data_IF_138926401429
#
_entry.id   IF_138926401429
#
_cell.length_a   1.000
_cell.length_b   1.000
_cell.length_c   1.000
_cell.angle_alpha   90.00
_cell.angle_beta   90.00
_cell.angle_gamma   90.00
#
_symmetry.space_group_name_H-M   'P 1'
#
loop_
_entity.id
_entity.type
_entity.pdbx_description
1 polymer ?
#
# COMPACT_ATOMS: atom_id res chain seq x y z
N UNK A 1 -43.28 14.32 4.72
CA UNK A 1 -43.25 13.32 4.06
C UNK A 1 -42.06 13.76 3.35
N UNK A 2 -40.96 14.99 3.94
CA UNK A 2 -40.33 15.65 3.57
C UNK A 2 -38.71 15.26 4.21
N UNK A 3 -38.51 14.77 5.07
CA UNK A 3 -37.28 14.40 6.12
C UNK A 3 -36.66 13.13 5.50
N UNK A 4 -37.22 12.13 4.45
CA UNK A 4 -36.70 10.95 3.52
C UNK A 4 -36.22 11.44 2.02
N UNK A 5 -36.90 12.21 2.03
CA UNK A 5 -35.91 13.24 0.28
C UNK A 5 -35.02 13.61 0.61
N UNK A 6 -34.79 14.64 1.82
CA UNK A 6 -33.29 15.33 2.07
C UNK A 6 -32.17 14.52 2.27
N UNK A 7 -32.18 13.35 2.94
CA UNK A 7 -31.43 11.45 3.29
C UNK A 7 -30.98 11.41 1.77
N UNK A 8 -31.73 11.10 1.18
CA UNK A 8 -31.61 10.85 -0.36
C UNK A 8 -30.26 11.86 -1.68
N UNK A 9 -31.18 12.64 -1.17
CA UNK A 9 -30.11 13.97 -1.90
C UNK A 9 -28.58 14.04 -1.77
N UNK A 10 -28.50 14.03 -0.04
CA UNK A 10 -27.01 14.22 0.45
C UNK A 10 -26.26 12.64 -0.04
N UNK A 11 -26.81 11.69 -0.23
CA UNK A 11 -26.00 10.21 -0.67
C UNK A 11 -25.94 10.52 -2.32
N UNK A 12 -26.46 10.91 -2.94
CA UNK A 12 -26.32 11.34 -4.48
C UNK A 12 -25.58 12.20 -4.74
N UNK A 13 -25.19 13.48 -3.97
CA UNK A 13 -24.28 14.81 -4.26
C UNK A 13 -22.71 14.30 -3.48
N UNK A 14 -22.31 13.14 -2.58
CA UNK A 14 -21.14 13.26 -1.83
C UNK A 14 -20.93 12.28 -3.09
N UNK A 15 -21.29 11.32 -3.81
CA UNK A 15 -20.37 10.75 -5.05
C UNK A 15 -19.42 11.57 -6.09
N UNK A 16 -19.83 12.73 -6.04
CA UNK A 16 -18.71 13.87 -7.15
C UNK A 16 -18.06 14.85 -6.44
N UNK A 17 -17.87 14.55 -5.30
CA UNK A 17 -16.47 15.59 -5.03
C UNK A 17 -14.74 14.78 -4.86
N UNK A 18 -15.12 13.95 -4.47
CA UNK A 18 -13.74 13.27 -4.48
C UNK A 18 -13.16 12.07 -5.22
N UNK A 19 -12.34 11.56 -6.11
CA UNK A 19 -12.04 10.62 -6.16
C UNK A 19 -11.71 9.23 -5.85
N UNK A 20 -11.74 8.18 -6.76
CA UNK A 20 -11.49 6.68 -6.35
C UNK A 20 -10.56 6.74 -5.26
N UNK A 21 -10.30 6.35 -3.68
CA UNK A 21 -9.35 5.92 -3.18
C UNK A 21 -8.21 5.18 -3.35
N UNK A 22 -8.07 4.65 -4.49
CA UNK A 22 -7.32 3.91 -5.27
C UNK A 22 -6.51 4.89 -6.02
N UNK A 23 -7.01 6.19 -6.42
CA UNK A 23 -5.88 6.94 -7.24
C UNK A 23 -5.59 7.86 -6.10
N UNK A 24 -6.40 7.95 -4.89
CA UNK A 24 -5.55 8.79 -4.00
C UNK A 24 -4.60 7.98 -3.31
N UNK A 25 -4.25 6.91 -3.25
CA UNK A 25 -3.40 5.81 -2.95
C UNK A 25 -2.17 6.07 -3.76
N UNK A 26 -2.37 6.21 -5.24
CA UNK A 26 -1.71 6.04 -6.10
C UNK A 26 -0.42 7.17 -6.12
N UNK A 27 -1.87 8.32 -5.97
CA UNK A 27 -0.77 9.73 -5.75
C UNK A 27 0.01 9.69 -4.71
N UNK A 28 -0.47 9.20 -3.14
CA UNK A 28 0.37 9.66 -2.25
C UNK A 28 1.57 9.05 -2.23
N UNK A 29 1.33 7.43 -2.78
CA UNK A 29 2.78 6.84 -3.42
C UNK A 29 4.12 7.55 -4.15
N UNK A 30 3.34 8.06 -5.04
CA UNK A 30 4.05 9.27 -6.09
C UNK A 30 4.77 9.93 -4.87
N UNK A 31 3.94 10.44 -4.17
CA UNK A 31 4.16 11.85 -3.90
C UNK A 31 5.62 10.97 -2.82
N UNK A 32 5.05 10.40 -2.03
CA UNK A 32 6.23 9.55 -1.05
C UNK A 32 7.74 9.15 -1.80
N UNK A 33 7.62 8.32 -2.86
CA UNK A 33 8.41 7.74 -3.44
C UNK A 33 9.63 9.20 -3.99
N UNK A 34 8.97 10.35 -4.48
CA UNK A 34 9.63 11.18 -4.62
C UNK A 34 10.67 12.08 -3.61
N UNK A 35 9.49 12.25 -2.58
CA UNK A 35 10.28 12.69 -1.23
C UNK A 35 11.05 11.81 -0.62
N UNK A 36 11.47 10.57 -0.99
CA UNK A 36 12.31 9.71 -0.50
C UNK A 36 13.54 9.99 -1.26
N UNK A 37 13.29 10.02 -2.74
CA UNK A 37 14.55 10.12 -3.50
C UNK A 37 14.91 12.11 -3.05
N UNK A 38 14.11 12.82 -3.00
CA UNK A 38 14.26 14.09 -2.32
C UNK A 38 15.54 13.90 -1.02
N UNK A 39 15.22 13.16 0.23
CA UNK A 39 15.78 12.99 1.32
C UNK A 39 17.24 12.23 1.25
N UNK A 40 17.59 11.45 -0.13
CA UNK A 40 18.44 10.59 0.03
C UNK A 40 19.89 11.54 -0.95
N UNK A 41 19.07 12.61 -1.37
CA UNK A 41 20.21 13.56 -2.10
C UNK A 41 21.20 14.18 -1.19
N UNK A 42 20.90 14.53 0.43
CA UNK A 42 21.33 15.17 1.01
C UNK A 42 22.34 14.13 1.98
N UNK A 43 22.20 12.56 2.34
CA UNK A 43 23.35 11.83 3.10
C UNK A 43 24.41 11.27 1.19
N UNK A 44 24.12 11.26 0.22
CA UNK A 44 24.71 10.98 -0.73
C UNK A 44 25.75 11.85 -0.64
N UNK A 45 25.70 13.00 -0.45
CA UNK A 45 26.50 14.37 -0.70
C UNK A 45 27.58 14.28 0.61
N UNK A 46 26.73 14.29 1.75
CA UNK A 46 27.45 14.54 3.05
C UNK A 46 26.83 13.31 3.79
N UNK A 47 27.56 12.42 4.23
CA UNK A 47 27.08 11.38 5.12
C UNK A 47 26.52 11.56 6.63
N UNK A 48 27.05 12.73 7.03
CA UNK A 48 26.80 13.64 7.93
C UNK A 48 25.44 13.97 8.21
N UNK A 49 24.59 14.03 7.38
CA UNK A 49 23.10 14.63 7.23
C UNK A 49 22.82 12.64 7.27
N UNK A 50 21.41 13.28 7.56
CA UNK A 50 20.25 12.39 7.67
C UNK A 50 19.23 12.25 6.25
N UNK A 51 18.86 13.81 6.21
CA UNK A 51 18.08 14.07 5.32
C UNK A 51 18.45 15.66 4.70
N UNK A 52 16.93 15.93 4.09
CA UNK A 52 17.12 17.82 3.85
C UNK A 52 17.02 18.49 5.04
N UNK A 53 16.39 18.63 6.27
CA UNK A 53 16.32 18.91 7.70
C UNK A 53 17.60 19.03 8.49
N UNK A 54 17.87 19.91 9.85
CA UNK A 54 18.92 19.75 10.43
C UNK A 54 18.41 18.86 10.95
N UNK A 55 20.02 17.72 11.60
CA UNK A 55 19.64 16.79 12.24
C UNK A 55 19.39 17.03 13.68
N UNK A 56 19.25 18.22 14.50
CA UNK A 56 19.09 18.61 15.52
C UNK A 56 16.96 19.03 15.59
N UNK A 57 16.27 18.47 14.70
CA UNK A 57 14.94 18.73 14.20
C UNK A 57 14.69 17.22 14.47
N UNK A 58 15.17 16.34 14.59
CA UNK A 58 14.72 14.64 14.05
C UNK A 58 13.73 14.57 13.44
N UNK A 59 13.66 15.16 12.26
CA UNK A 59 12.66 15.52 11.24
C UNK A 59 12.99 14.98 10.05
N UNK A 60 12.61 14.13 9.46
CA UNK A 60 12.32 13.67 7.91
C UNK A 60 11.49 13.34 7.03
N UNK A 61 10.78 14.13 6.36
CA UNK A 61 9.82 14.08 5.26
C UNK A 61 9.72 12.46 5.11
N UNK A 62 10.80 12.19 4.20
CA UNK A 62 10.85 10.54 3.62
C UNK A 62 10.35 9.78 4.83
N UNK A 63 11.12 9.78 5.78
CA UNK A 63 10.38 9.10 7.43
C UNK A 63 8.74 9.26 7.39
N UNK A 64 8.63 10.22 7.49
CA UNK A 64 7.15 10.66 7.52
C UNK A 64 6.18 9.67 6.01
N UNK A 65 6.96 10.00 5.01
CA UNK A 65 6.60 8.90 3.86
C UNK A 65 6.61 8.02 4.11
N UNK A 66 7.54 7.44 4.49
CA UNK A 66 7.21 6.00 4.52
C UNK A 66 6.45 5.19 5.84
N UNK A 67 5.98 5.51 6.65
CA UNK A 67 5.31 5.29 7.89
C UNK A 67 3.84 5.56 7.42
N UNK A 68 3.45 6.34 6.51
CA UNK A 68 2.63 6.99 5.76
C UNK A 68 2.42 5.35 4.95
N UNK A 69 3.50 5.38 3.94
CA UNK A 69 3.23 4.26 2.92
C UNK A 69 3.17 3.02 3.47
N UNK A 70 3.80 2.24 4.91
CA UNK A 70 3.37 1.36 5.56
C UNK A 70 1.71 0.89 6.24
N UNK A 71 1.29 2.29 6.45
CA UNK A 71 0.27 2.16 6.75
C UNK A 71 -1.45 2.21 5.98
N UNK A 72 -0.83 2.71 4.73
CA UNK A 72 -1.38 2.52 2.97
C UNK A 72 -1.58 1.40 2.90
N UNK A 73 -0.21 0.48 2.93
CA UNK A 73 0.24 -0.63 2.24
C UNK A 73 -1.14 -1.80 3.55
N UNK A 74 -1.17 -1.44 4.51
CA UNK A 74 -1.50 -2.56 5.57
C UNK A 74 -3.00 -2.31 5.44
N UNK A 75 -3.25 -0.91 5.05
CA UNK A 75 -4.93 -0.58 4.89
C UNK A 75 -5.32 -1.84 3.38
N UNK A 76 -4.47 -1.66 2.33
CA UNK A 76 -4.54 -1.85 0.77
C UNK A 76 -4.64 -3.42 0.92
N UNK A 77 -3.33 -4.13 1.83
CA UNK A 77 -3.36 -5.55 1.78
C UNK A 77 -4.25 -6.04 2.54
N UNK A 78 -4.79 -5.50 3.52
CA UNK A 78 -6.04 -6.08 4.29
C UNK A 78 -7.16 -6.10 3.20
N UNK A 79 -7.74 -5.23 2.47
CA UNK A 79 -8.59 -5.14 1.50
C UNK A 79 -8.58 -5.75 0.50
N UNK A 80 -6.98 -6.17 -0.01
CA UNK A 80 -7.08 -6.99 -1.10
C UNK A 80 -6.80 -8.47 -0.66
N UNK A 81 -7.16 -9.08 0.52
CA UNK A 81 -7.20 -10.43 1.69
C UNK A 81 -8.22 -10.60 1.30
N UNK A 82 -9.75 -9.50 1.90
CA UNK A 82 -10.89 -9.41 2.05
C UNK A 82 -11.75 -9.68 0.46
N UNK A 83 -11.14 -9.16 -0.17
CA UNK A 83 -11.73 -9.27 -1.88
C UNK A 83 -11.58 -10.98 -2.44
N UNK A 84 -10.94 -11.52 -2.18
CA UNK A 84 -9.87 -13.06 -2.11
C UNK A 84 -8.73 -13.29 -1.38
N UNK A 85 -9.76 -14.15 -1.14
CA UNK A 85 -9.28 -15.10 0.62
C UNK A 85 -8.49 -16.54 0.03
N UNK A 86 -8.04 -16.67 -1.01
CA UNK A 86 -6.81 -17.47 -1.43
C UNK A 86 -5.39 -17.17 -1.22
N UNK A 87 -4.72 -18.14 0.03
CA UNK A 87 -3.21 -17.92 -0.01
C UNK A 87 -2.50 -17.97 -1.10
N UNK A 88 -2.88 -18.86 -1.95
CA UNK A 88 -1.72 -18.88 -3.27
C UNK A 88 -1.82 -18.16 -4.07
N UNK A 89 -3.04 -17.32 -4.77
CA UNK A 89 -3.32 -16.14 -5.20
C UNK A 89 -2.59 -15.24 -4.67
N UNK A 90 -2.76 -14.92 -3.44
CA UNK A 90 -2.83 -13.67 -2.23
C UNK A 90 -1.24 -13.91 -2.40
N UNK A 91 -0.30 -14.44 -2.34
CA UNK A 91 1.10 -15.04 -2.38
C UNK A 91 1.64 -14.28 -4.17
N UNK A 92 0.86 -14.93 -4.97
CA UNK A 92 1.07 -15.25 -6.11
C UNK A 92 1.46 -13.05 -6.50
N UNK A 93 0.25 -12.78 -6.26
CA UNK A 93 -0.06 -11.48 -6.92
C UNK A 93 1.27 -10.69 -6.23
N UNK A 94 1.98 -10.75 -4.62
CA UNK A 94 2.63 -9.75 -4.60
C UNK A 94 3.90 -10.45 -4.81
N UNK A 95 4.23 -12.03 -5.27
CA UNK A 95 5.21 -11.91 -5.63
C UNK A 95 5.41 -11.31 -6.85
N UNK A 96 4.41 -11.35 -7.86
CA UNK A 96 4.17 -10.50 -9.15
C UNK A 96 4.54 -8.98 -9.11
N UNK A 97 4.27 -8.32 -7.54
CA UNK A 97 4.57 -7.26 -7.75
C UNK A 97 5.86 -6.89 -7.14
N UNK A 98 6.67 -7.20 -6.60
CA UNK A 98 7.59 -7.06 -5.83
C UNK A 98 8.95 -7.80 -7.09
N UNK A 99 9.10 -8.81 -6.83
CA UNK A 99 10.16 -9.58 -7.98
C UNK A 99 10.58 -9.16 -8.89
N UNK A 100 9.92 -8.93 -9.71
CA UNK A 100 10.25 -8.79 -11.51
C UNK A 100 11.01 -7.33 -11.50
N UNK A 101 10.56 -6.10 -11.13
CA UNK A 101 11.03 -4.64 -10.90
C UNK A 101 12.26 -4.81 -10.06
N UNK A 102 12.23 -5.57 -8.63
CA UNK A 102 13.55 -5.84 -7.75
C UNK A 102 14.53 -6.27 -8.91
N UNK A 103 14.74 -7.33 -9.58
CA UNK A 103 15.29 -8.05 -10.41
C UNK A 103 15.71 -7.90 -11.63
N UNK A 104 14.77 -6.58 -11.89
CA UNK A 104 15.12 -5.83 -13.31
C UNK A 104 16.34 -4.73 -12.86
N UNK A 105 16.19 -4.43 -11.60
CA UNK A 105 17.02 -2.74 -11.22
C UNK A 105 18.51 -3.96 -10.66
N UNK A 106 18.46 -4.44 -9.84
CA UNK A 106 19.52 -5.39 -8.90
C UNK A 106 20.52 -6.03 -10.28
N UNK A 107 19.95 -6.61 -11.22
CA UNK A 107 20.74 -7.05 -12.39
C UNK A 107 21.38 -6.13 -13.31
N UNK A 108 20.69 -5.24 -13.48
CA UNK A 108 21.04 -3.86 -14.35
C UNK A 108 22.25 -3.08 -13.61
N UNK A 109 22.16 -2.82 -11.73
CA UNK A 109 22.83 -2.66 -11.77
C UNK A 109 24.14 -3.45 -11.29
N UNK A 110 24.54 -4.68 -10.92
CA UNK A 110 25.59 -5.60 -11.02
C UNK A 110 26.31 -5.56 -12.77
N UNK A 111 25.19 -5.85 -13.41
CA UNK A 111 25.99 -5.96 -14.83
C UNK A 111 26.27 -4.83 -15.85
N UNK A 112 25.25 -3.93 -15.97
CA UNK A 112 25.52 -2.92 -16.59
C UNK A 112 26.11 -1.78 -15.63
N UNK A 113 25.45 -1.43 -15.13
CA UNK A 113 26.17 -0.01 -14.26
C UNK A 113 27.58 -0.41 -13.62
N UNK A 114 27.70 -1.36 -12.56
CA UNK A 114 28.79 -1.62 -12.19
C UNK A 114 29.83 -1.76 -12.97
N UNK A 115 29.91 -2.83 -13.52
CA UNK A 115 31.12 -2.76 -14.85
C UNK A 115 31.91 -1.13 -15.51
N UNK A 116 30.77 -0.30 -15.99
CA UNK A 116 31.06 0.92 -16.20
C UNK A 116 31.47 1.87 -15.29
N UNK A 117 31.02 1.28 -13.76
CA UNK A 117 31.59 3.09 -12.79
C UNK A 117 32.38 2.15 -11.70
N UNK A 118 32.90 0.47 -11.86
CA UNK A 118 33.86 0.17 -11.08
C UNK A 118 35.17 0.49 -10.97
N UNK A 119 35.96 0.74 -9.77
CA UNK A 119 37.67 1.23 -10.27
C UNK A 119 38.35 -0.22 -9.99
N UNK A 120 37.78 -1.39 -10.31
CA UNK A 120 38.68 -2.56 -9.98
C UNK A 120 38.91 -3.12 -11.59
N UNK A 121 40.12 -3.67 -11.49
CA UNK A 121 39.74 -4.44 -13.03
C UNK A 121 38.91 -5.42 -13.60
N UNK A 122 38.28 -4.91 -14.65
CA UNK A 122 37.19 -6.04 -15.50
C UNK A 122 37.12 -7.48 -15.00
N UNK A 123 38.12 -7.99 -15.39
CA UNK A 123 38.58 -9.35 -15.10
C UNK A 123 38.26 -9.95 -13.19
N UNK A 124 38.50 -9.19 -12.42
CA UNK A 124 38.49 -8.86 -10.92
C UNK A 124 37.09 -8.65 -10.87
N UNK A 125 36.43 -7.65 -11.39
CA UNK A 125 35.25 -7.85 -10.96
C UNK A 125 34.03 -8.75 -11.33
N UNK A 126 34.31 -9.31 -12.30
CA UNK A 126 33.85 -10.73 -12.86
C UNK A 126 33.77 -12.07 -12.30
N UNK A 127 35.37 -12.31 -11.54
CA UNK A 127 35.58 -13.02 -10.79
C UNK A 127 35.18 -13.13 -9.28
N UNK A 128 34.57 -11.77 -8.99
CA UNK A 128 34.49 -11.31 -7.13
C UNK A 128 33.14 -12.21 -6.95
N UNK A 129 33.11 -13.37 -6.37
CA UNK A 129 31.62 -13.85 -5.75
C UNK A 129 30.91 -12.86 -5.17
N UNK A 130 30.81 -11.75 -5.29
CA UNK A 130 30.08 -10.32 -4.38
C UNK A 130 29.33 -9.82 -5.77
N UNK A 131 29.96 -10.10 -6.83
CA UNK A 131 29.17 -9.48 -7.94
C UNK A 131 27.78 -10.35 -8.75
N UNK A 132 27.90 -11.89 -8.56
CA UNK A 132 27.23 -12.83 -8.28
C UNK A 132 26.11 -12.38 -7.24
N UNK A 133 26.92 -12.36 -5.75
CA UNK A 133 26.05 -12.52 -4.98
C UNK A 133 25.59 -11.52 -4.62
N UNK A 134 25.73 -10.51 -5.31
CA UNK A 134 24.71 -8.62 -5.53
C UNK A 134 23.08 -9.27 -5.76
N UNK A 135 23.22 -9.79 -6.74
CA UNK A 135 21.93 -10.83 -7.39
C UNK A 135 21.03 -11.71 -6.57
N UNK A 136 21.76 -12.70 -6.41
CA UNK A 136 21.28 -14.05 -5.64
C UNK A 136 20.52 -13.36 -4.22
N UNK A 137 21.54 -12.46 -3.21
CA UNK A 137 20.99 -12.18 -2.01
C UNK A 137 19.96 -11.11 -1.95
N UNK A 138 20.57 -10.32 -2.85
CA UNK A 138 18.91 -9.26 -3.20
C UNK A 138 17.76 -9.70 -3.96
N UNK A 139 17.86 -11.17 -4.29
CA UNK A 139 16.38 -11.58 -5.18
C UNK A 139 15.85 -12.41 -3.72
N UNK A 140 16.76 -12.85 -2.64
CA UNK A 140 16.23 -13.28 -1.41
C UNK A 140 15.45 -12.51 -0.66
N UNK A 141 15.21 -11.16 -0.74
CA UNK A 141 14.85 -10.24 -0.02
C UNK A 141 15.43 -10.01 1.84
N UNK A 142 15.18 -10.93 2.04
CA UNK A 142 15.70 -10.57 3.60
C UNK A 142 17.83 -10.92 3.95
N UNK A 143 18.31 -11.04 2.84
CA UNK A 143 19.70 -11.28 3.13
C UNK A 143 20.22 -10.21 1.91
N UNK A 144 19.70 -8.83 1.99
CA UNK A 144 20.17 -7.88 1.32
C UNK A 144 21.81 -7.66 1.07
N UNK A 145 22.19 -7.10 0.10
CA UNK A 145 23.57 -7.33 0.09
C UNK A 145 23.43 -5.58 -0.70
N UNK A 146 24.61 -4.76 -0.01
CA UNK A 146 24.13 -2.92 -0.10
C UNK A 146 25.40 -2.83 -1.18
N UNK A 147 26.81 -3.48 -1.38
CA UNK A 147 27.70 -3.20 -1.83
C UNK A 147 28.06 -3.87 -3.35
N UNK A 148 28.71 -3.97 -3.94
CA UNK A 148 29.17 -4.53 -5.21
C UNK A 148 30.86 -3.93 -5.19
N UNK A 149 31.88 -4.94 -5.99
CA UNK A 149 33.34 -4.42 -5.62
C UNK A 149 33.48 -3.42 -6.41
N UNK A 150 33.88 -2.27 -6.11
CA UNK A 150 34.48 -1.55 -6.56
C UNK A 150 33.08 0.02 -7.06
N UNK A 151 32.13 -0.19 -7.17
CA UNK A 151 31.44 -0.03 -7.54
C UNK A 151 30.63 1.14 -6.62
N UNK A 152 31.36 2.53 -7.26
CA UNK A 152 31.06 3.67 -6.59
C UNK A 152 31.61 4.26 -5.18
N UNK A 153 32.72 3.02 -4.58
CA UNK A 153 34.01 3.27 -4.10
C UNK A 153 34.08 4.62 -3.60
N UNK A 154 34.66 5.96 -4.65
CA UNK A 154 34.96 6.93 -4.45
C UNK A 154 34.04 7.84 -4.08
N UNK A 155 33.02 7.71 -4.34
CA UNK A 155 31.87 8.64 -3.83
C UNK A 155 31.58 8.98 -2.86
N UNK A 156 30.91 10.06 -2.32
CA UNK A 156 31.08 10.69 -0.53
C UNK A 156 30.67 9.10 0.27
N UNK A 157 29.35 8.44 -0.69
CA UNK A 157 28.57 7.84 0.08
C UNK A 157 28.67 6.29 -0.26
N UNK A 158 29.96 5.68 0.03
CA UNK A 158 30.20 4.17 -0.78
C UNK A 158 29.71 2.91 -0.04
N UNK A 159 28.64 3.92 0.70
CA UNK A 159 28.20 2.48 1.56
C UNK A 159 27.38 1.39 1.32
N UNK A 160 26.54 1.95 0.12
CA UNK A 160 25.47 1.22 -0.21
C UNK A 160 25.42 1.29 -2.00
N UNK A 161 25.38 0.92 -2.91
CA UNK A 161 25.09 0.92 -4.54
C UNK A 161 23.27 1.05 -4.56
N UNK A 162 22.45 0.34 -3.79
CA UNK A 162 21.17 0.39 -3.68
C UNK A 162 20.62 0.30 -1.92
N UNK A 163 20.37 1.36 -1.91
CA UNK A 163 20.35 1.92 -0.38
C UNK A 163 18.76 1.44 -0.18
N UNK A 164 17.77 2.30 -1.22
CA UNK A 164 16.29 1.81 -1.23
C UNK A 164 15.82 1.04 -1.19
N UNK A 165 16.29 -0.06 -1.60
CA UNK A 165 15.99 -1.44 -1.35
C UNK A 165 15.36 -2.54 0.07
N UNK A 166 16.13 -1.47 1.00
CA UNK A 166 16.10 -2.16 2.28
C UNK A 166 14.92 -2.29 2.97
N UNK A 167 13.76 -1.17 2.69
CA UNK A 167 12.13 -1.76 2.93
C UNK A 167 11.31 -2.56 2.78
N UNK A 168 12.03 -3.37 1.54
CA UNK A 168 11.27 -4.52 0.64
C UNK A 168 11.44 -5.85 1.85
N UNK A 169 12.11 -6.25 2.73
CA UNK A 169 11.88 -6.70 3.95
C UNK A 169 10.78 -7.00 4.74
N UNK A 170 10.53 -5.42 4.86
CA UNK A 170 9.20 -5.07 5.63
C UNK A 170 8.28 -5.46 4.83
N UNK A 171 8.46 -4.75 3.88
CA UNK A 171 6.56 -4.47 3.42
C UNK A 171 6.50 -6.48 3.08
N UNK A 172 7.26 -7.24 2.65
CA UNK A 172 7.24 -8.55 2.74
C UNK A 172 6.85 -9.21 3.96
N UNK A 173 7.38 -8.65 4.89
CA UNK A 173 6.94 -8.94 6.22
C UNK A 173 5.37 -8.41 6.63
N UNK A 174 5.29 -7.60 6.40
CA UNK A 174 3.68 -7.15 6.35
C UNK A 174 2.91 -8.16 5.71
N UNK A 175 3.36 -8.54 4.42
CA UNK A 175 2.30 -9.17 3.66
C UNK A 175 1.77 -10.34 4.10
N UNK A 176 2.99 -11.37 5.01
CA UNK A 176 2.93 -12.54 5.75
C UNK A 176 2.46 -12.38 7.29
N UNK A 177 2.17 -10.94 7.73
CA UNK A 177 1.50 -10.76 8.89
C UNK A 177 -0.17 -10.66 7.92
N UNK A 178 -0.47 -9.65 6.96
CA UNK A 178 -1.89 -9.92 6.65
C UNK A 178 -2.18 -11.91 6.12
N UNK A 179 -1.70 -12.39 5.79
CA UNK A 179 -2.36 -13.81 5.14
C UNK A 179 -1.71 -14.56 6.61
N UNK A 180 -1.29 -14.54 7.90
CA UNK A 180 -1.41 -15.28 8.58
C UNK A 180 -2.82 -14.75 9.42
N UNK A 181 -3.00 -13.54 9.55
CA UNK A 181 -4.34 -12.54 10.19
C UNK A 181 -5.46 -12.79 9.45
N UNK A 182 -5.54 -13.10 7.96
CA UNK A 182 -6.57 -13.57 7.14
C UNK A 182 -6.63 -14.81 7.32
N UNK A 183 -5.54 -15.87 7.57
CA UNK A 183 -5.74 -17.67 7.96
C UNK A 183 -6.48 -17.79 9.34
N UNK A 184 -5.87 -16.95 10.34
CA UNK A 184 -6.29 -17.06 11.53
C UNK A 184 -8.09 -16.39 11.40
N UNK A 185 -8.70 -15.64 11.51
CA UNK A 185 -9.87 -15.32 10.88
C UNK A 185 -9.81 -13.67 11.41
N UNK A 186 -8.39 -13.19 11.90
CA UNK A 186 -8.31 -11.90 12.46
C UNK A 186 -8.88 -10.80 11.66
N UNK A 187 -8.52 -10.59 9.97
CA UNK A 187 -9.79 -9.45 9.43
C UNK A 187 -11.13 -9.68 9.17
N UNK A 188 -11.34 -10.42 10.00
CA UNK A 188 -12.93 -10.52 10.16
C UNK A 188 -13.75 -10.93 11.52
N UNK A 189 -13.91 -12.53 11.74
CA UNK A 189 -14.35 -13.09 13.32
C UNK A 189 -13.75 -12.57 14.23
N UNK A 190 -12.66 -12.15 14.83
CA UNK A 190 -11.50 -12.46 15.48
C UNK A 190 -10.64 -10.84 15.23
N UNK A 191 -11.47 -9.67 14.69
CA UNK A 191 -11.02 -8.37 14.24
C UNK A 191 -10.17 -8.25 16.18
N UNK A 192 -10.81 -7.89 16.73
CA UNK A 192 -10.15 -7.42 18.01
C UNK A 192 -8.69 -7.79 18.34
N UNK A 193 -8.44 -9.07 18.16
CA UNK A 193 -7.06 -9.09 17.85
C UNK A 193 -5.96 -8.37 17.16
N UNK A 194 -6.13 -8.01 16.13
CA UNK A 194 -5.44 -6.70 15.76
C UNK A 194 -4.77 -5.80 16.95
N UNK A 195 -5.92 -5.36 18.03
CA UNK A 195 -5.36 -4.79 19.25
C UNK A 195 -4.19 -4.76 19.79
N UNK A 196 -3.91 -6.24 20.37
CA UNK A 196 -2.82 -6.70 21.13
C UNK A 196 -2.12 -7.28 20.18
N UNK A 197 -2.36 -7.73 18.66
CA UNK A 197 -1.24 -7.13 17.63
C UNK A 197 -0.16 -5.77 17.76
N UNK A 198 -1.07 -4.91 17.59
CA UNK A 198 -0.64 -2.96 17.34
C UNK A 198 0.13 -3.00 18.72
N UNK A 199 -0.40 -3.37 20.08
CA UNK A 199 -0.14 -3.43 21.33
C UNK A 199 1.30 -4.02 21.38
N UNK A 200 1.65 -4.99 21.01
CA UNK A 200 2.87 -5.79 20.87
C UNK A 200 3.97 -4.78 19.98
N UNK A 201 3.61 -4.60 18.73
CA UNK A 201 4.54 -4.26 17.87
C UNK A 201 4.82 -2.30 18.55
N UNK A 202 4.05 -1.97 19.26
CA UNK A 202 4.38 -0.35 20.48
C UNK A 202 4.90 -1.04 21.38
N UNK A 203 5.11 -2.17 21.92
CA UNK A 203 6.09 -2.23 23.29
C UNK A 203 7.13 -2.54 22.82
N UNK A 204 7.45 -3.40 21.24
CA UNK A 204 8.73 -3.83 21.26
C UNK A 204 9.69 -2.88 20.62
N UNK A 205 8.14 -1.59 20.13
CA UNK A 205 9.21 -0.18 19.16
C UNK A 205 9.82 0.20 19.89
N UNK A 206 9.06 0.82 21.61
CA UNK A 206 9.72 1.16 22.38
C UNK A 206 11.08 0.40 23.34
N UNK A 207 10.87 -0.26 22.92
CA UNK A 207 12.27 -1.24 23.30
C UNK A 207 13.56 -1.13 22.27
N UNK A 208 13.06 -1.22 21.36
CA UNK A 208 13.68 -1.39 20.33
C UNK A 208 14.80 0.16 19.72
N UNK A 209 13.91 1.57 19.95
CA UNK A 209 14.79 2.72 20.01
C UNK A 209 14.92 2.96 18.57
N UNK A 210 14.33 2.64 17.60
CA UNK A 210 14.74 2.99 15.68
C UNK A 210 14.11 3.98 15.70
N UNK A 211 15.29 5.33 15.33
CA UNK A 211 14.57 6.18 14.92
C UNK A 211 15.66 7.07 13.51
N UNK A 212 15.23 8.01 12.90
CA UNK A 212 15.73 7.91 12.15
C UNK A 212 16.97 8.48 11.89
N UNK A 213 17.93 7.69 11.23
CA UNK A 213 19.46 7.56 10.84
C UNK A 213 20.21 6.56 12.05
N UNK A 214 19.34 6.05 12.75
CA UNK A 214 19.50 4.88 13.80
C UNK A 214 18.76 3.32 13.77
N UNK A 215 19.43 2.42 13.75
CA UNK A 215 18.90 0.86 13.86
C UNK A 215 18.31 0.20 14.93
N UNK A 216 18.80 1.34 16.14
CA UNK A 216 18.16 0.69 17.44
C UNK A 216 18.90 -0.23 18.01
N UNK A 217 18.11 -0.68 19.05
CA UNK A 217 19.14 -1.82 19.96
C UNK A 217 18.55 -3.34 19.67
N UNK A 218 17.59 -4.05 19.07
CA UNK A 218 17.27 -5.05 19.19
C UNK A 218 17.95 -6.18 18.07
N UNK A 219 19.12 -5.49 17.28
CA UNK A 219 20.45 -5.73 16.34
C UNK A 219 19.30 -6.56 15.12
N UNK A 220 20.31 -7.53 14.49
CA UNK A 220 19.48 -8.14 12.98
C UNK A 220 18.98 -9.09 13.05
N UNK A 221 18.46 -9.93 11.77
CA UNK A 221 18.11 -10.89 11.77
C UNK A 221 18.66 -10.86 10.04
N UNK A 222 19.32 -11.83 9.68
CA UNK A 222 19.90 -12.18 8.46
C UNK A 222 20.52 -10.80 8.31
N UNK A 223 20.28 -10.12 6.83
CA UNK A 223 20.86 -8.65 6.54
C UNK A 223 19.90 -7.61 7.55
N UNK A 224 18.40 -8.09 7.88
CA UNK A 224 17.50 -7.23 8.40
C UNK A 224 17.40 -6.49 9.72
N UNK A 225 17.61 -5.28 9.94
CA UNK A 225 17.69 -4.76 11.36
C UNK A 225 16.40 -4.80 11.90
N UNK A 226 16.39 -5.25 13.05
CA UNK A 226 14.63 -5.76 13.44
C UNK A 226 14.47 -4.42 14.43
N UNK A 227 14.60 -3.54 14.70
CA UNK A 227 14.21 -2.66 15.62
C UNK A 227 13.32 -1.48 14.28
N UNK A 228 13.90 -1.22 13.20
CA UNK A 228 13.51 -0.84 12.03
C UNK A 228 12.09 -1.36 11.58
N UNK A 229 11.94 -2.74 11.37
CA UNK A 229 11.12 -3.86 10.97
C UNK A 229 9.92 -3.47 12.05
N UNK A 230 9.99 -3.59 13.19
CA UNK A 230 9.20 -3.30 13.65
C UNK A 230 8.70 -2.56 14.39
N UNK A 231 9.35 -0.72 14.29
CA UNK A 231 8.71 0.09 13.79
C UNK A 231 7.89 0.77 12.43
N UNK A 232 8.42 -0.02 11.40
CA UNK A 232 7.00 -0.22 10.43
C UNK A 232 6.41 -1.07 10.58
N UNK A 233 6.60 -2.30 11.15
CA UNK A 233 5.20 -2.82 11.70
C UNK A 233 3.91 -2.25 11.83
N UNK A 234 4.15 -1.09 13.03
CA UNK A 234 3.24 -0.68 13.83
C UNK A 234 2.39 0.36 13.04
N UNK A 235 2.69 1.30 11.55
CA UNK A 235 1.80 2.01 11.30
C UNK A 235 0.95 0.87 9.54
N UNK A 236 1.76 -0.12 9.44
CA UNK A 236 0.96 -1.38 8.83
C UNK A 236 -0.33 -2.23 9.76
N UNK A 237 0.21 -2.38 10.71
CA UNK A 237 -1.08 -3.40 11.85
C UNK A 237 -2.17 -1.80 11.71
N UNK A 238 -1.72 -0.49 11.78
CA UNK A 238 -2.85 0.21 12.42
C UNK A 238 -3.72 0.94 10.54
N UNK A 239 -2.65 0.44 9.59
CA UNK A 239 -3.28 0.60 8.47
C UNK A 239 -4.11 -0.47 8.50
N UNK A 240 -4.37 -1.64 9.00
CA UNK A 240 -5.15 -2.98 9.56
C UNK A 240 -6.40 -2.99 9.58
N UNK A 241 -6.02 -2.27 10.68
CA UNK A 241 -7.03 -1.34 11.64
C UNK A 241 -8.20 -0.77 11.06
N UNK A 242 -7.41 0.72 10.38
CA UNK A 242 -7.98 1.50 9.56
C UNK A 242 -8.79 0.84 8.80
N UNK A 243 -8.41 -0.18 8.08
CA UNK A 243 -9.05 -0.93 7.08
C UNK A 243 -10.41 -1.99 7.69
N UNK A 244 -9.94 -2.70 8.78
CA UNK A 244 -10.99 -3.44 9.48
C UNK A 244 -12.28 -2.48 9.72
N UNK A 245 -12.26 -1.49 10.69
CA UNK A 245 -13.10 -0.67 11.48
C UNK A 245 -13.34 0.72 10.10
N UNK A 246 -13.21 0.32 8.79
CA UNK A 246 -13.63 1.50 8.06
C UNK A 246 -14.91 2.28 8.35
N UNK A 247 -16.09 1.16 8.62
CA UNK A 247 -17.34 1.70 8.74
C UNK A 247 -17.75 2.71 9.58
N UNK A 248 -16.78 2.53 10.64
CA UNK A 248 -16.96 2.76 12.13
C UNK A 248 -16.32 4.29 12.22
N UNK A 249 -14.67 3.81 12.00
CA UNK A 249 -13.85 5.04 11.69
C UNK A 249 -14.03 6.62 11.07
N UNK A 250 -14.61 7.44 11.11
CA UNK A 250 -14.83 8.65 10.72
C UNK A 250 -13.41 9.40 10.20
N UNK A 251 -13.03 9.08 9.01
CA UNK A 251 -11.84 9.61 8.32
C UNK A 251 -12.15 11.74 7.93
N UNK A 252 -11.73 12.35 9.11
CA UNK A 252 -12.36 13.74 8.90
C UNK A 252 -10.54 14.22 8.77
N UNK A 253 -10.76 15.37 8.25
CA UNK A 253 -9.40 16.28 7.65
C UNK A 253 -8.98 17.06 8.61
N UNK A 254 -9.85 17.26 9.67
CA UNK A 254 -9.12 17.90 10.76
C UNK A 254 -8.67 17.49 11.57
N UNK A 255 -8.96 16.24 11.91
CA UNK A 255 -8.21 14.81 12.59
C UNK A 255 -7.07 15.00 12.40
N UNK A 256 -6.77 14.73 10.71
CA UNK A 256 -5.72 14.40 10.15
C UNK A 256 -4.45 15.94 10.61
N UNK A 257 -5.14 16.90 10.28
CA UNK A 257 -4.35 18.27 11.20
C UNK A 257 -4.36 18.13 12.66
N UNK A 258 -4.79 17.47 13.47
CA UNK A 258 -4.77 17.59 14.75
C UNK A 258 -3.63 16.46 15.31
N UNK A 259 -3.70 15.49 14.56
CA UNK A 259 -3.01 14.44 14.56
C UNK A 259 -1.72 15.26 14.07
N UNK A 260 -1.40 15.55 13.37
CA UNK A 260 0.06 16.17 12.95
C UNK A 260 0.76 17.40 13.43
N UNK A 261 -0.41 18.39 14.17
CA UNK A 261 0.13 18.70 15.09
C UNK A 261 0.70 18.78 16.26
N UNK A 262 -0.54 17.14 16.58
CA UNK A 262 -0.09 16.45 18.13
C UNK A 262 1.90 15.88 18.11
N UNK A 263 1.73 15.74 16.92
CA UNK A 263 2.66 14.75 16.48
C UNK A 263 4.10 15.89 16.10
N UNK A 264 4.08 17.25 16.19
CA UNK A 264 4.70 17.96 15.62
C UNK A 264 5.10 18.49 16.73
N UNK A 265 4.14 18.97 17.89
CA UNK A 265 4.42 19.50 19.66
C UNK A 265 5.12 18.29 20.06
N UNK A 266 5.07 16.77 20.16
CA UNK A 266 5.87 16.22 20.92
C UNK A 266 7.28 16.16 20.36
N UNK A 267 7.56 16.43 18.84
CA UNK A 267 8.66 16.51 18.18
C UNK A 267 9.49 17.50 19.06
N UNK A 268 8.97 18.82 18.74
CA UNK A 268 9.53 19.49 19.75
C UNK A 268 9.82 20.31 20.98
N UNK A 269 8.63 19.43 21.50
CA UNK A 269 9.26 19.73 23.29
C UNK A 269 9.68 18.63 23.55
N UNK A 270 11.02 19.31 24.23
CA UNK A 270 12.27 17.85 24.84
C UNK A 270 11.21 17.33 26.30
N UNK A 271 9.85 17.36 27.01
CA UNK A 271 9.55 16.56 27.83
C UNK A 271 8.59 15.19 26.94
N UNK A 272 8.23 15.43 25.75
CA UNK A 272 7.16 14.77 24.91
C UNK A 272 7.90 14.48 23.81
N UNK A 273 9.41 14.62 23.25
CA UNK A 273 9.81 13.87 22.26
C UNK A 273 9.79 12.63 22.26
N UNK A 274 10.26 11.96 23.36
CA UNK A 274 9.78 10.32 23.14
C UNK A 274 8.33 10.10 22.79
N UNK A 275 7.13 10.39 23.48
CA UNK A 275 5.74 10.27 22.41
C UNK A 275 6.22 10.53 21.38
N UNK A 276 6.71 10.94 20.82
CA UNK A 276 6.40 11.43 19.13
C UNK A 276 6.71 9.97 18.19
N UNK A 277 7.46 9.80 18.66
CA UNK A 277 7.85 7.96 18.36
C UNK A 277 6.18 7.13 18.37
N UNK A 278 5.29 6.99 19.08
CA UNK A 278 4.26 7.10 18.86
C UNK A 278 3.25 7.66 18.72
N UNK A 279 3.34 9.04 18.24
CA UNK A 279 2.43 9.99 17.61
C UNK A 279 2.41 9.76 15.89
N UNK A 280 3.65 9.81 15.51
CA UNK A 280 3.69 9.57 14.35
C UNK A 280 3.77 8.72 13.36
N UNK A 281 3.22 6.70 14.14
CA UNK A 281 2.43 6.08 12.79
C UNK A 281 1.02 6.98 12.53
N UNK A 282 0.32 7.00 13.72
CA UNK A 282 -0.90 7.24 13.94
C UNK A 282 -0.94 8.72 12.71
N UNK A 283 -0.75 9.84 12.91
CA UNK A 283 -0.49 10.80 12.20
C UNK A 283 -0.09 10.91 10.64
N UNK A 284 0.94 10.11 10.47
CA UNK A 284 0.99 9.87 9.24
C UNK A 284 0.35 8.63 8.70
N UNK A 285 -0.43 7.83 9.17
CA UNK A 285 -1.18 7.02 8.79
C UNK A 285 -2.79 7.29 8.26
N UNK A 286 -2.85 7.58 9.76
CA UNK A 286 -4.46 8.53 9.77
C UNK A 286 -4.62 9.67 8.52
N UNK A 287 -3.25 10.48 8.42
CA UNK A 287 -3.61 11.28 7.55
C UNK A 287 -3.31 11.39 6.01
N UNK A 288 -2.82 9.56 5.72
CA UNK A 288 -2.32 9.33 4.58
C UNK A 288 -4.04 8.67 3.76
N UNK A 289 -4.73 7.67 5.08
CA UNK A 289 -5.54 7.16 4.56
C UNK A 289 -6.70 7.99 4.41
N UNK A 290 -6.65 9.17 4.90
CA UNK A 290 -7.59 10.49 5.24
C UNK A 290 -7.56 11.08 3.64
N UNK A 291 -6.83 11.36 3.50
CA UNK A 291 -6.30 12.53 2.59
C UNK A 291 -6.46 11.26 0.97
N UNK A 292 -6.37 10.02 0.74
CA UNK A 292 -6.43 8.91 0.06
C UNK A 292 -8.07 8.77 -0.53
N UNK A 293 -8.73 9.07 1.04
CA UNK A 293 -10.10 9.40 0.83
C UNK A 293 -11.34 10.39 0.38
N UNK A 294 -10.19 11.86 0.47
CA UNK A 294 -10.63 12.95 0.34
C UNK A 294 -9.90 13.12 -1.04
N UNK A 295 -8.90 12.98 -2.32
CA UNK A 295 -8.23 12.91 -2.97
C UNK A 295 -9.30 13.47 -3.82
N UNK A 296 -9.27 14.89 -4.78
CA UNK A 296 -9.64 15.91 -5.31
C UNK A 296 -10.07 15.15 -6.64
N UNK A 297 -11.29 15.18 -7.06
CA UNK A 297 -11.27 14.25 -8.35
C UNK A 297 -11.05 15.16 -9.26
N UNK A 298 -10.06 16.15 -9.81
CA UNK A 298 -9.83 17.17 -10.49
C UNK A 298 -8.50 16.17 -11.32
N UNK A 299 -7.79 15.30 -10.35
CA UNK A 299 -6.73 14.57 -10.43
C UNK A 299 -7.06 13.14 -10.66
N UNK A 300 -8.21 12.68 -11.00
CA UNK A 300 -8.63 11.25 -11.35
C UNK A 300 -8.18 11.98 -12.76
N UNK A 301 -8.15 10.08 -13.17
CA UNK A 301 -7.50 10.26 -14.86
C UNK A 301 -6.20 10.38 -14.98
N UNK A 302 -5.41 10.41 -14.44
CA UNK A 302 -3.59 10.55 -14.47
C UNK A 302 -2.84 9.15 -14.04
N UNK A 303 -3.53 8.27 -13.57
CA UNK A 303 -3.63 7.06 -13.36
C UNK A 303 -1.91 6.04 -13.91
N UNK A 304 -2.04 6.52 -14.71
CA UNK A 304 -1.05 6.07 -15.45
C UNK A 304 0.57 6.67 -15.11
N UNK A 305 0.05 7.88 -14.72
CA UNK A 305 1.42 8.66 -14.70
C UNK A 305 2.07 8.64 -13.10
N UNK A 306 1.10 7.82 -12.37
CA UNK A 306 2.10 7.52 -10.88
C UNK A 306 1.93 6.70 -10.52
N UNK A 307 1.43 5.39 -10.93
CA UNK A 307 2.18 3.75 -11.17
C UNK A 307 3.10 3.51 -11.27
N UNK A 308 4.77 4.13 -11.74
CA UNK A 308 5.73 4.35 -12.21
C UNK A 308 6.17 4.40 -10.38
N UNK A 309 5.76 4.78 -9.25
CA UNK A 309 5.94 4.98 -7.93
C UNK A 309 6.94 3.84 -7.35
N UNK A 310 6.77 2.95 -7.75
CA UNK A 310 7.41 1.71 -7.16
C UNK A 310 8.90 1.51 -8.13
N UNK A 311 9.07 1.60 -8.79
CA UNK A 311 10.24 1.76 -10.06
C UNK A 311 10.77 3.01 -9.58
N UNK A 312 10.42 4.68 -9.26
CA UNK A 312 10.93 5.60 -8.99
C UNK A 312 12.00 5.28 -7.57
N UNK A 313 10.80 4.56 -6.66
CA UNK A 313 11.58 4.42 -5.37
C UNK A 313 13.10 3.65 -5.47
N UNK A 314 12.93 2.38 -6.29
CA UNK A 314 13.83 1.50 -6.80
C UNK A 314 14.93 1.80 -7.33
N UNK A 315 14.50 2.71 -8.45
CA UNK A 315 15.81 3.13 -8.83
C UNK A 315 16.31 4.53 -8.83
N UNK A 316 15.95 5.33 -7.80
CA UNK A 316 16.26 6.00 -7.19
C UNK A 316 17.85 6.48 -6.43
N UNK A 317 18.35 5.94 -6.14
CA UNK A 317 19.69 5.68 -5.60
C UNK A 317 20.91 5.49 -6.69
N UNK A 318 20.66 4.17 -7.44
CA UNK A 318 21.61 3.74 -7.95
C UNK A 318 21.63 4.85 -9.09
N UNK A 319 20.50 5.81 -9.49
CA UNK A 319 20.83 7.27 -10.47
C UNK A 319 21.66 8.31 -10.02
N UNK A 320 20.95 8.27 -8.83
CA UNK A 320 21.97 9.38 -7.67
C UNK A 320 23.25 9.17 -8.09
N UNK A 321 23.22 8.39 -7.53
CA UNK A 321 24.98 7.66 -7.37
C UNK A 321 26.09 7.75 -8.86
N UNK A 322 25.34 7.49 -10.06
CA UNK A 322 25.65 8.05 -10.96
C UNK A 322 25.97 9.66 -11.33
N UNK A 323 24.96 10.57 -11.07
CA UNK A 323 24.99 11.53 -10.87
C UNK A 323 26.00 12.32 -9.86
N UNK A 324 26.37 11.83 -9.36
CA UNK A 324 27.07 12.37 -7.85
C UNK A 324 28.55 11.53 -8.29
N UNK A 325 28.66 10.55 -9.04
CA UNK A 325 30.10 10.01 -9.61
C UNK A 325 30.56 11.31 -10.74
N UNK A 326 29.58 11.50 -11.74
CA UNK A 326 29.61 12.35 -12.74
C UNK A 326 30.16 13.52 -12.46
N UNK A 327 30.38 14.27 -10.83
CA UNK A 327 30.67 15.11 -10.32
C UNK A 327 30.06 15.99 -9.37
N UNK A 328 29.26 15.76 -9.17
CA UNK A 328 27.55 16.49 -8.81
C UNK A 328 28.59 16.55 -7.29
N UNK A 329 28.04 17.70 -6.46
CA UNK A 329 28.58 17.55 -4.99
C UNK A 329 27.62 18.80 -4.35
N UNK A 330 26.56 19.04 -4.91
CA UNK A 330 25.75 19.67 -3.93
C UNK A 330 24.24 19.12 -4.19
N UNK A 331 23.39 19.14 -2.93
CA UNK A 331 22.46 18.35 -2.80
C UNK A 331 21.63 18.84 -3.11
N UNK A 332 21.43 19.91 -3.86
CA UNK A 332 19.98 20.57 -4.17
C UNK A 332 20.05 20.29 -5.58
N UNK A 333 21.04 20.67 -6.26
CA UNK A 333 21.65 19.84 -7.53
C UNK A 333 21.13 18.22 -7.86
N UNK A 334 21.74 17.77 -6.50
CA UNK A 334 21.45 16.71 -6.82
C UNK A 334 19.55 16.11 -7.18
N UNK A 335 19.08 16.47 -6.01
CA UNK A 335 17.65 16.58 -5.98
C UNK A 335 17.08 17.15 -7.22
N UNK A 336 17.61 18.12 -7.76
CA UNK A 336 17.03 18.62 -8.88
C UNK A 336 17.23 17.52 -10.30
N UNK A 337 18.62 17.33 -10.63
CA UNK A 337 18.61 15.60 -11.18
C UNK A 337 17.77 14.86 -10.91
N UNK A 338 18.21 14.29 -9.56
CA UNK A 338 18.09 12.81 -9.39
C UNK A 338 16.12 12.39 -9.12
N UNK A 339 15.28 13.83 -9.17
CA UNK A 339 14.07 13.18 -9.00
C UNK A 339 13.53 13.20 -10.36
N UNK A 340 13.37 14.01 -11.43
CA UNK A 340 13.10 13.63 -12.97
C UNK A 340 13.98 12.40 -13.26
N UNK A 341 14.98 11.90 -13.56
CA UNK A 341 15.37 11.04 -13.52
C UNK A 341 15.02 9.66 -12.98
N UNK A 342 14.59 9.58 -11.77
CA UNK A 342 14.57 8.26 -11.19
C UNK A 342 12.87 8.33 -11.55
N UNK A 343 12.28 9.30 -11.89
CA UNK A 343 10.88 9.96 -12.34
C UNK A 343 10.63 8.61 -13.83
N UNK A 344 11.50 9.45 -14.88
CA UNK A 344 11.63 8.53 -15.74
C UNK A 344 12.31 7.41 -15.96
N UNK A 345 12.98 6.94 -15.52
CA UNK A 345 13.12 5.16 -14.87
C UNK A 345 12.24 4.46 -14.28
N UNK A 346 11.64 5.27 -13.35
CA UNK A 346 10.13 4.52 -13.12
C UNK A 346 8.88 4.18 -13.55
N UNK A 347 8.67 5.19 -14.86
CA UNK A 347 7.71 5.08 -15.55
C UNK A 347 8.09 4.05 -16.52
N UNK A 348 9.65 3.68 -17.02
CA UNK A 348 10.15 3.04 -18.03
C UNK A 348 9.22 1.49 -17.18
N UNK A 349 10.20 1.26 -15.97
CA UNK A 349 9.82 0.19 -15.51
C UNK A 349 8.67 -0.36 -15.25
N UNK A 350 7.77 1.14 -15.10
CA UNK A 350 6.63 0.08 -14.79
C UNK A 350 5.67 0.00 -16.79
N UNK A 351 6.15 0.51 -17.27
CA UNK A 351 5.84 0.13 -18.89
C UNK A 351 6.39 -0.98 -19.49
N UNK A 352 7.48 -1.58 -19.12
CA UNK A 352 8.20 -2.30 -19.77
C UNK A 352 8.65 -4.08 -18.57
N UNK A 353 8.32 -3.33 -17.17
CA UNK A 353 8.17 -4.67 -16.52
C UNK A 353 6.62 -4.91 -15.70
N UNK A 354 6.92 -3.69 -14.51
CA UNK A 354 5.59 -4.12 -13.76
C UNK A 354 4.04 -3.87 -14.71
N UNK A 355 4.05 -3.71 -15.44
CA UNK A 355 2.24 -3.51 -16.08
C UNK A 355 2.50 -5.15 -16.67
N UNK A 356 3.72 -5.61 -17.86
CA UNK A 356 3.19 -6.83 -18.30
C UNK A 356 3.03 -7.53 -17.22
N UNK A 357 4.00 -7.65 -16.05
CA UNK A 357 3.88 -9.04 -15.17
C UNK A 357 2.75 -8.65 -14.12
N UNK A 358 2.03 -7.75 -14.02
CA UNK A 358 1.13 -7.45 -12.95
C UNK A 358 -0.50 -8.02 -14.03
N UNK A 359 -0.53 -7.89 -15.34
CA UNK A 359 -1.08 -8.51 -15.99
C UNK A 359 -1.66 -9.91 -16.10
N UNK A 360 -0.54 -10.39 -15.40
CA UNK A 360 -0.47 -12.20 -15.83
C UNK A 360 -1.82 -12.76 -13.96
N UNK A 361 -1.86 -11.64 -13.34
CA UNK A 361 -2.86 -11.87 -12.69
C UNK A 361 -4.48 -12.19 -12.97
N UNK A 362 -4.49 -11.56 -14.67
CA UNK A 362 -5.80 -12.48 -15.20
C UNK A 362 -5.72 -13.68 -15.20
N UNK A 363 -4.64 -14.42 -15.42
CA UNK A 363 -4.90 -15.82 -14.60
C UNK A 363 -5.12 -16.49 -13.70
N UNK A 364 -5.09 -15.16 -12.27
CA UNK A 364 -5.52 -15.48 -11.15
C UNK A 364 -6.79 -15.58 -10.56
N UNK A 365 -7.31 -16.04 -10.94
CA UNK A 365 -9.23 -15.32 -10.96
C UNK A 365 -9.90 -16.59 -10.18
N UNK A 366 -10.60 -15.96 -9.09
CA UNK A 366 -11.18 -17.27 -8.77
C UNK A 366 -12.69 -17.79 -9.64
N UNK A 367 -12.50 -19.04 -9.05
CA UNK A 367 -13.73 -19.91 -9.67
C UNK A 367 -15.32 -19.03 -10.02
N UNK A 368 -16.07 -18.70 -11.14
CA UNK A 368 -17.05 -18.10 -11.08
C UNK A 368 -17.71 -18.34 -10.26
N UNK A 369 -18.39 -17.75 -9.03
CA UNK A 369 -19.62 -18.42 -8.28
C UNK A 369 -20.83 -18.65 -8.95
N UNK A 370 -21.16 -20.32 -8.28
CA UNK A 370 -22.24 -20.94 -9.42
C UNK A 370 -23.52 -20.12 -9.20
N UNK A 371 -23.62 -19.70 -10.18
CA UNK A 371 -25.13 -18.88 -10.38
C UNK A 371 -26.04 -19.66 -9.86
N UNK A 372 -26.84 -19.24 -8.70
CA UNK A 372 -27.92 -19.57 -7.55
C UNK A 372 -28.84 -20.25 -9.04
N UNK A 373 -29.04 -21.15 -9.18
CA UNK A 373 -29.95 -22.05 -9.59
C UNK A 373 -31.49 -21.52 -9.25
N UNK A 374 -31.98 -20.95 -10.06
CA UNK A 374 -33.13 -20.15 -10.18
C UNK A 374 -34.28 -21.55 -10.37
N UNK A 375 -34.11 -22.12 -9.36
CA UNK A 375 -34.84 -23.60 -9.53
C UNK A 375 -35.79 -23.36 -8.14
N UNK A 376 -36.81 -22.92 -8.22
CA UNK A 376 -38.30 -22.56 -7.54
C UNK A 376 -39.01 -21.81 -8.43
N UNK A 377 -39.78 -22.57 -9.42
CA UNK A 377 -40.90 -21.47 -10.23
C UNK A 377 -42.01 -21.69 -9.33
N UNK A 378 -42.38 -20.99 -8.23
CA UNK A 378 -43.39 -20.76 -7.41
C UNK A 378 -44.51 -20.72 -8.57
N UNK A 379 -44.93 -22.29 -8.57
CA UNK A 379 -46.23 -22.11 -9.17
C UNK A 379 -46.99 -20.93 -8.85
N UNK A 380 -47.79 -19.54 -9.42
CA UNK A 380 -48.70 -18.98 -8.64
C UNK A 380 -50.06 -19.64 -8.50
N UNK A 381 -50.43 -19.05 -7.30
CA UNK A 381 -52.29 -20.35 -7.15
C UNK A 381 -53.12 -19.51 -8.45
N UNK A 382 -53.70 -20.22 -9.21
CA UNK A 382 -54.69 -19.88 -10.66
C UNK A 382 -55.48 -18.97 -9.81
N UNK A 383 -55.57 -17.78 -9.76
CA UNK A 383 -56.43 -16.61 -9.04
C UNK A 383 -57.71 -17.32 -9.80
N UNK A 384 -58.37 -17.68 -8.80
CA UNK A 384 -59.81 -17.77 -9.29
C UNK A 384 -60.61 -16.51 -9.58
N UNK A 385 -60.99 -16.60 -10.60
CA UNK A 385 -61.73 -15.07 -11.44
C UNK A 385 -62.79 -15.13 -10.62
N UNK A 386 -62.99 -14.08 -9.60
CA UNK A 386 -64.91 -14.19 -9.45
C UNK A 386 -65.22 -13.07 -10.85
N UNK A 387 -66.21 -13.48 -11.53
CA UNK A 387 -67.14 -13.21 -12.37
C UNK A 387 -67.60 -12.05 -11.91
N UNK A 388 -67.82 -10.64 -12.54
CA UNK A 388 -68.42 -9.87 -12.17
C UNK A 388 -70.07 -9.87 -12.10
N UNK A 389 -70.83 -9.10 -11.40
CA UNK A 389 -72.68 -9.15 -11.31
C UNK A 389 -72.49 -8.55 -12.22
N UNK A 390 -72.82 -8.55 -13.55
CA UNK A 390 -73.88 -8.29 -14.49
C UNK A 390 -74.26 -9.29 -15.63
N UNK A 391 -74.78 -10.26 -15.14
CA UNK A 391 -75.61 -11.39 -15.69
C UNK A 391 -77.08 -12.17 -15.05
N UNK A 392 -77.50 -11.27 -13.91
CA UNK A 392 -77.90 -12.41 -13.27
C UNK A 392 -79.77 -11.54 -13.55
N UNK A 393 -79.98 -11.12 -14.78
CA UNK A 393 -81.36 -10.51 -15.26
C UNK A 393 -81.62 -10.93 -16.60
N UNK A 394 -81.61 -12.16 -16.75
CA UNK A 394 -82.18 -12.56 -17.79
C UNK A 394 -82.02 -14.25 -18.20
N UNK A 395 -82.34 -14.90 -17.10
CA UNK A 395 -83.25 -16.48 -16.89
C UNK A 395 -84.54 -16.76 -15.68
N UNK A 396 -85.33 -15.67 -15.28
CA UNK A 396 -85.89 -15.45 -14.95
C UNK A 396 -87.28 -15.47 -16.01
N UNK A 397 -86.97 -16.37 -17.01
CA UNK A 397 -88.35 -16.82 -18.44
C UNK A 397 -88.02 -17.60 -19.26
N UNK A 398 -88.72 -18.97 -18.62
CA UNK A 398 -88.46 -20.39 -19.09
C UNK A 398 -87.92 -21.24 -18.18
N UNK A 399 -88.95 -21.86 -18.06
CA UNK A 399 -89.24 -23.63 -17.09
C UNK A 399 -89.73 -22.92 -15.75
N UNK A 400 -91.09 -22.88 -15.62
CA UNK A 400 -92.09 -23.57 -15.52
C UNK A 400 -92.10 -24.94 -15.45
N UNK A 401 -92.59 -25.20 -14.84
CA UNK A 401 -93.04 -26.80 -14.88
C UNK A 401 -92.27 -28.15 -14.07
N UNK A 402 -93.20 -28.59 -13.16
CA UNK A 402 -93.10 -29.98 -12.84
C UNK A 402 -92.42 -30.84 -11.73
N UNK A 403 -93.02 -30.66 -10.50
CA UNK A 403 -93.43 -32.26 -9.53
C UNK A 403 -92.36 -32.08 -8.29
N UNK A 404 -93.00 -32.23 -7.48
CA UNK A 404 -93.04 -33.21 -5.97
C UNK A 404 -92.91 -34.47 -6.25
N UNK A 405 -92.15 -35.79 -6.00
CA UNK A 405 -92.44 -36.97 -5.01
C UNK A 405 -90.58 -37.38 -4.63
N UNK A 406 -90.96 -37.30 -3.58
CA UNK A 406 -91.05 -38.58 -2.32
C UNK A 406 -89.79 -39.46 -2.00
N UNK A 407 -89.45 -39.83 -0.72
CA UNK A 407 -89.00 -40.96 -0.25
C UNK A 407 -88.38 -42.33 -0.86
N UNK A 408 -86.80 -41.85 -0.13
CA UNK A 408 -87.06 -42.86 1.47
C UNK A 408 -85.37 -42.02 2.03
#
# INVERSE_FOLDING_TARGET
MDGVLRRADSSLTEGKRYAKIETGFAWLRLIGAVLVVVEHSFPLIDPSRIGMFPKSWNLSPGYFALMAFFAMSGYQIADSWHRDASWWRYLLKRTLRIWPPLLVVVMITAFVIGPLVTVIGQADYWRDHQTWGYVINNAGLYTLQHKLPGVFAENPYPFSVNGSIWTLPMETTGYLIVLAAGLLGVLGRFRLALFPLLAAFLVLDGFGQAHVGDNGDLGGFLSVPLAPLVAYMVPFVLGMVFFVYRDSLPLKPWVACALLAVYLIANFAPLLEPAARFVLPLAAGYGAVTLAHHWPRRFAGYDEWVYGSYGLYIWGMPLQQLVVLAGVRDPWLLMALGVPLSYVAGVLSWQLVEKPTQSLRRYLRPPAKPRPVSGHRMMRPVAVERMPERQMRQRRRFSGDLRDTEIR
#
